data_IF_617748645539
#
_entry.id   IF_617748645539
#
_cell.length_a   1.000
_cell.length_b   1.000
_cell.length_c   1.000
_cell.angle_alpha   90.00
_cell.angle_beta   90.00
_cell.angle_gamma   90.00
#
_symmetry.space_group_name_H-M   'P 1'
#
loop_
_entity.id
_entity.type
_entity.pdbx_description
1 polymer ?
#
# COMPACT_ATOMS: atom_id res chain seq x y z
N UNK A 1 -8.61 -4.75 -25.31
CA UNK A 1 -7.80 -5.34 -24.37
C UNK A 1 -7.37 -4.70 -23.28
N UNK A 2 -7.70 -4.10 -21.69
CA UNK A 2 -6.69 -4.08 -21.19
C UNK A 2 -5.65 -4.95 -21.03
N UNK A 3 -3.99 -4.18 -20.46
CA UNK A 3 -3.20 -5.19 -20.14
C UNK A 3 -3.71 -5.69 -18.78
N UNK A 4 -2.95 -6.74 -18.95
CA UNK A 4 -3.19 -7.42 -17.11
C UNK A 4 -2.45 -6.75 -16.70
N UNK A 5 -2.93 -5.38 -15.53
CA UNK A 5 -2.25 -4.92 -14.84
C UNK A 5 -2.35 -5.13 -13.69
N UNK A 6 -0.96 -5.70 -12.79
CA UNK A 6 -0.57 -6.33 -11.74
C UNK A 6 0.01 -5.41 -10.52
N UNK A 7 -0.28 -5.74 -9.86
CA UNK A 7 0.06 -4.28 -8.71
C UNK A 7 -0.07 -4.26 -7.56
N UNK A 8 1.19 -4.37 -6.46
CA UNK A 8 1.08 -4.55 -5.28
C UNK A 8 1.14 -3.20 -4.73
N UNK A 9 -0.14 -3.80 -3.52
CA UNK A 9 -0.56 -2.35 -2.35
C UNK A 9 -0.25 -3.06 -1.46
N UNK A 10 0.93 -2.23 -0.27
CA UNK A 10 0.93 -2.06 1.30
C UNK A 10 0.59 -0.75 1.67
N UNK A 11 -0.37 -1.21 2.85
CA UNK A 11 -0.97 -0.14 3.55
C UNK A 11 -0.35 -0.32 5.06
N UNK A 12 -0.46 0.61 5.48
CA UNK A 12 -0.60 0.59 7.21
C UNK A 12 -1.91 1.78 7.63
N UNK A 13 -2.11 1.99 8.71
CA UNK A 13 -3.32 2.51 9.63
C UNK A 13 -2.51 3.96 9.79
N UNK A 14 -3.12 5.34 9.88
CA UNK A 14 -2.46 6.08 10.36
C UNK A 14 -2.24 5.77 12.25
N UNK A 15 -2.80 5.00 13.06
CA UNK A 15 -2.37 4.41 14.05
C UNK A 15 -1.38 3.23 13.64
N UNK A 16 -0.02 3.44 13.98
CA UNK A 16 1.04 2.56 13.46
C UNK A 16 0.64 1.36 14.69
N UNK A 17 0.82 0.09 13.98
CA UNK A 17 0.91 -1.43 14.26
C UNK A 17 -0.81 -1.41 14.35
N UNK A 18 -1.70 -1.23 14.49
CA UNK A 18 -2.96 -1.63 14.91
C UNK A 18 -3.33 -2.60 13.33
N UNK A 19 -3.54 -1.69 12.20
CA UNK A 19 -3.78 -2.94 10.74
C UNK A 19 -2.75 -2.24 9.46
N UNK A 20 -2.12 -3.33 9.44
CA UNK A 20 -0.95 -3.12 8.11
C UNK A 20 -0.59 -4.34 7.46
N UNK A 21 -0.91 -4.48 6.37
CA UNK A 21 -0.21 -5.74 5.24
C UNK A 21 0.39 -5.28 4.07
N UNK A 22 -0.10 -6.44 3.43
CA UNK A 22 0.44 -6.45 1.41
C UNK A 22 -1.11 -7.30 0.54
N UNK A 23 -1.38 -6.52 -0.33
CA UNK A 23 -2.23 -7.35 -1.10
C UNK A 23 -1.63 -7.12 -2.32
N UNK A 24 -2.13 -8.41 -3.36
CA UNK A 24 -1.28 -8.32 -4.77
C UNK A 24 -2.86 -7.82 -5.05
N UNK A 25 -2.67 -7.45 -6.52
CA UNK A 25 -3.99 -7.69 -7.52
C UNK A 25 -4.00 -7.76 -9.02
N UNK A 26 -4.75 -8.59 -9.54
CA UNK A 26 -4.23 -8.77 -11.10
C UNK A 26 -5.56 -8.23 -11.57
N UNK A 27 -5.45 -8.06 -12.91
CA UNK A 27 -6.62 -7.72 -13.91
C UNK A 27 -7.47 -7.31 -12.79
N UNK A 28 -7.71 -6.18 -11.74
CA UNK A 28 -8.56 -6.02 -10.52
C UNK A 28 -9.42 -6.52 -9.75
N UNK A 29 -8.60 -7.94 -9.76
CA UNK A 29 -9.15 -9.29 -8.67
C UNK A 29 -7.98 -8.95 -7.92
N UNK A 30 -8.20 -9.37 -6.27
CA UNK A 30 -7.34 -9.30 -5.21
C UNK A 30 -6.85 -11.04 -5.56
N UNK A 31 -5.65 -11.20 -5.39
CA UNK A 31 -5.36 -12.36 -5.54
C UNK A 31 -4.39 -13.38 -4.29
N UNK A 32 -4.00 -11.95 -3.57
CA UNK A 32 -3.03 -12.63 -2.91
C UNK A 32 -3.20 -11.36 -1.24
N UNK A 33 -3.38 -11.41 -0.11
CA UNK A 33 -3.44 -10.58 0.96
C UNK A 33 -3.02 -11.52 2.48
N UNK A 34 -1.72 -10.89 2.32
CA UNK A 34 -1.34 -10.90 3.85
C UNK A 34 -1.15 -9.84 5.26
N UNK A 35 -1.44 -10.10 6.31
CA UNK A 35 -1.66 -8.91 7.08
C UNK A 35 -0.85 -9.27 8.16
N UNK A 36 0.13 -8.16 8.66
CA UNK A 36 1.18 -8.30 9.20
C UNK A 36 0.78 -8.80 11.08
N UNK A 37 1.41 -9.86 11.27
CA UNK A 37 0.95 -10.33 12.69
C UNK A 37 2.75 -10.26 13.53
N UNK A 38 2.27 -10.07 15.02
CA UNK A 38 3.14 -9.65 15.84
C UNK A 38 3.67 -8.03 15.84
N UNK A 39 3.73 -6.84 16.97
CA UNK A 39 3.81 -6.15 17.21
C UNK A 39 4.77 -5.07 16.89
N UNK A 40 6.29 -6.24 17.13
CA UNK A 40 7.10 -5.50 16.25
C UNK A 40 7.39 -5.38 15.28
N UNK A 41 7.08 -6.51 14.46
CA UNK A 41 7.26 -6.53 12.94
C UNK A 41 5.98 -5.56 11.70
N UNK A 42 4.31 -4.61 13.05
CA UNK A 42 3.70 -4.43 12.70
C UNK A 42 4.47 -3.39 12.70
N UNK A 43 5.28 -2.70 13.47
CA UNK A 43 5.68 -0.99 14.16
C UNK A 43 6.76 -1.14 12.73
N UNK A 44 7.26 -1.97 12.48
CA UNK A 44 8.98 -1.75 11.61
C UNK A 44 8.18 -1.68 10.19
N UNK A 45 7.16 -2.78 10.26
CA UNK A 45 6.65 -2.39 8.63
C UNK A 45 5.91 -1.31 8.43
N UNK A 46 4.91 -0.45 9.77
CA UNK A 46 4.02 0.45 9.44
C UNK A 46 5.26 1.86 8.93
N UNK A 47 6.17 1.76 10.08
CA UNK A 47 6.99 3.09 9.79
C UNK A 47 7.68 2.91 8.14
N UNK A 48 8.00 1.84 7.92
CA UNK A 48 8.20 1.34 5.99
C UNK A 48 7.08 2.48 4.96
N UNK A 49 6.08 1.64 5.30
CA UNK A 49 5.07 2.17 4.46
C UNK A 49 4.82 3.83 4.80
N UNK A 50 4.89 4.06 6.00
CA UNK A 50 4.57 5.42 6.10
C UNK A 50 6.06 6.50 5.61
N UNK A 51 7.04 6.00 5.56
CA UNK A 51 8.40 6.98 5.13
C UNK A 51 7.89 6.72 3.71
N UNK A 52 8.00 5.48 2.82
CA UNK A 52 7.57 5.52 1.53
C UNK A 52 6.63 6.58 1.29
N UNK A 53 5.47 6.60 1.38
CA UNK A 53 4.45 7.84 1.14
C UNK A 53 4.95 9.07 1.18
N UNK A 54 5.47 9.41 2.27
CA UNK A 54 6.20 10.86 2.53
C UNK A 54 7.23 11.39 1.75
N UNK A 55 7.90 10.26 0.94
CA UNK A 55 9.63 10.58 0.45
C UNK A 55 9.17 10.73 -1.19
N UNK A 56 8.33 9.05 -1.31
CA UNK A 56 8.23 8.94 -2.99
C UNK A 56 6.70 9.94 -3.54
N UNK A 57 5.87 10.70 -2.52
CA UNK A 57 5.16 11.49 -3.03
C UNK A 57 3.85 10.75 -3.36
N UNK A 58 2.51 11.46 -3.03
CA UNK A 58 1.60 11.19 -4.07
C UNK A 58 2.00 10.86 -5.49
N UNK A 59 1.05 10.39 -6.20
CA UNK A 59 1.33 11.10 -7.69
C UNK A 59 0.76 12.72 -7.36
N UNK A 60 1.56 13.32 -8.25
CA UNK A 60 0.69 15.07 -8.27
C UNK A 60 -0.54 14.72 -8.84
N UNK A 61 -1.46 15.51 -8.49
CA UNK A 61 -3.04 15.91 -8.93
C UNK A 61 -2.51 16.24 -9.75
N UNK A 62 -2.30 15.75 -11.16
CA UNK A 62 -2.28 16.38 -12.54
C UNK A 62 -3.43 17.09 -12.56
N UNK A 63 -3.19 18.23 -12.69
CA UNK A 63 -4.19 19.29 -12.59
C UNK A 63 -4.88 18.83 -14.09
N UNK A 64 -6.41 18.65 -13.88
CA UNK A 64 -7.25 18.09 -14.72
C UNK A 64 -7.42 19.89 -15.13
N UNK A 65 -6.30 20.15 -15.94
CA UNK A 65 -6.76 21.59 -17.19
C UNK A 65 -8.46 21.16 -17.60
N UNK A 66 -8.87 21.84 -17.50
CA UNK A 66 -10.65 22.08 -18.12
C UNK A 66 -10.26 23.16 -19.13
#
# INVERSE_FOLDING_TARGET
>A
MHPDIEFTHQWAEEQMVVNCGTAKYKAGVQTEYEQVEGYDERMDFSVEVWYQFEHNGLPQEQEQTM
#
